data_IF_519489100695
#
_entry.id   IF_519489100695
#
_cell.length_a   1.000
_cell.length_b   1.000
_cell.length_c   1.000
_cell.angle_alpha   90.00
_cell.angle_beta   90.00
_cell.angle_gamma   90.00
#
_symmetry.space_group_name_H-M   'P 1'
#
loop_
_entity.id
_entity.type
_entity.pdbx_description
1 polymer ?
#
# COMPACT_ATOMS: atom_id res chain seq x y z
N UNK A 1 -36.27 11.02 -0.48
CA UNK A 1 -35.80 11.43 -1.71
C UNK A 1 -34.10 11.68 -1.91
N UNK A 2 -33.30 11.90 -0.64
CA UNK A 2 -31.72 11.71 -1.09
C UNK A 2 -30.77 10.25 -1.77
N UNK A 3 -31.81 9.36 -1.41
CA UNK A 3 -31.45 7.76 -2.15
C UNK A 3 -31.53 8.43 -3.69
N UNK A 4 -32.65 9.10 -4.10
CA UNK A 4 -33.18 8.89 -5.77
C UNK A 4 -32.70 9.51 -6.18
N UNK A 5 -31.71 10.86 -5.50
CA UNK A 5 -30.77 11.81 -6.10
C UNK A 5 -29.44 11.94 -6.22
N UNK A 6 -29.57 10.65 -5.55
CA UNK A 6 -27.93 10.13 -5.36
C UNK A 6 -27.91 8.60 -6.84
N UNK A 7 -28.83 8.04 -6.78
CA UNK A 7 -29.02 7.70 -8.16
C UNK A 7 -29.57 7.44 -9.35
N UNK A 8 -29.84 9.39 -9.21
CA UNK A 8 -30.03 9.96 -10.52
C UNK A 8 -28.85 10.51 -11.25
N UNK A 9 -27.61 10.77 -10.54
CA UNK A 9 -26.57 11.13 -11.04
C UNK A 9 -25.47 10.23 -11.62
N UNK A 10 -26.11 8.57 -11.35
CA UNK A 10 -25.33 7.50 -12.35
C UNK A 10 -26.05 7.37 -13.32
N UNK A 11 -24.89 7.36 -14.64
CA UNK A 11 -25.11 6.89 -16.07
C UNK A 11 -25.77 5.59 -15.61
N UNK A 12 -26.40 4.85 -16.53
CA UNK A 12 -26.43 3.36 -16.79
C UNK A 12 -25.16 2.65 -17.45
N UNK A 13 -24.08 3.30 -18.23
CA UNK A 13 -23.36 2.86 -19.03
C UNK A 13 -21.84 1.97 -18.59
N UNK A 14 -21.75 2.06 -17.30
CA UNK A 14 -20.53 1.28 -16.63
C UNK A 14 -20.77 0.20 -15.67
N UNK A 15 -20.63 -1.03 -16.33
CA UNK A 15 -21.08 -2.54 -15.74
C UNK A 15 -19.91 -2.56 -14.35
N UNK A 16 -19.88 -2.80 -13.41
CA UNK A 16 -19.08 -3.41 -12.39
C UNK A 16 -18.30 -4.66 -12.97
N UNK A 17 -17.15 -4.92 -13.15
CA UNK A 17 -16.55 -6.13 -13.65
C UNK A 17 -16.94 -7.06 -12.58
N UNK A 18 -16.96 -7.09 -11.17
CA UNK A 18 -17.04 -7.87 -10.17
C UNK A 18 -18.92 -8.72 -10.41
N UNK A 19 -19.88 -8.09 -10.98
CA UNK A 19 -20.84 -8.60 -10.88
C UNK A 19 -21.19 -9.36 -11.61
N UNK A 20 -20.82 -10.93 -11.46
CA UNK A 20 -20.58 -12.21 -12.02
C UNK A 20 -22.32 -12.43 -12.43
N UNK A 21 -23.44 -12.27 -12.37
CA UNK A 21 -24.59 -13.01 -12.09
C UNK A 21 -25.58 -11.80 -12.96
N UNK A 22 -25.95 -12.16 -14.23
CA UNK A 22 -27.03 -10.92 -15.30
C UNK A 22 -27.87 -10.90 -14.63
N UNK A 23 -28.08 -11.27 -13.36
CA UNK A 23 -29.94 -11.14 -12.85
C UNK A 23 -29.67 -10.10 -11.58
N UNK A 24 -28.33 -9.81 -11.02
CA UNK A 24 -28.07 -8.76 -10.36
C UNK A 24 -27.52 -7.60 -11.05
N UNK A 25 -28.87 -6.44 -10.55
CA UNK A 25 -28.84 -5.25 -10.87
C UNK A 25 -27.29 -4.67 -10.78
N UNK A 26 -26.50 -4.34 -11.84
CA UNK A 26 -25.64 -3.13 -12.00
C UNK A 26 -25.64 -1.85 -10.90
N UNK A 27 -24.75 -2.34 -10.15
CA UNK A 27 -24.48 -0.88 -9.08
C UNK A 27 -24.51 0.60 -9.94
N UNK A 28 -24.34 0.46 -11.68
CA UNK A 28 -23.78 1.32 -12.29
C UNK A 28 -22.45 1.99 -11.96
N UNK A 29 -22.45 3.32 -11.77
CA UNK A 29 -21.25 4.39 -11.82
C UNK A 29 -21.39 4.46 -9.98
N UNK A 30 -22.80 4.00 -9.65
CA UNK A 30 -22.63 3.72 -8.01
C UNK A 30 -22.10 3.50 -6.87
N UNK A 31 -21.32 3.96 -6.02
CA UNK A 31 -20.13 3.12 -5.64
C UNK A 31 -20.56 3.10 -4.04
N UNK A 32 -21.65 2.98 -3.40
CA UNK A 32 -21.75 3.32 -2.20
C UNK A 32 -21.00 1.85 -2.01
N UNK A 33 -20.32 2.25 -0.83
CA UNK A 33 -19.44 1.53 0.30
C UNK A 33 -18.16 1.28 -0.38
N UNK A 34 -17.60 1.84 -2.02
CA UNK A 34 -16.43 1.37 -2.02
C UNK A 34 -15.44 2.63 -2.59
N UNK A 35 -15.43 3.61 -1.85
CA UNK A 35 -15.13 5.10 -2.46
C UNK A 35 -13.28 4.25 -2.68
N UNK A 36 -12.81 3.60 -2.13
CA UNK A 36 -11.48 3.56 -2.97
C UNK A 36 -11.35 2.62 -4.25
N UNK A 37 -12.28 1.94 -4.49
CA UNK A 37 -12.12 1.33 -5.66
C UNK A 37 -11.66 1.30 -6.79
N UNK A 38 -10.84 1.46 -7.20
CA UNK A 38 -9.70 1.33 -8.58
C UNK A 38 -10.75 0.58 -9.87
N UNK A 39 -11.48 -0.25 -9.97
CA UNK A 39 -11.52 -0.84 -10.90
C UNK A 39 -11.70 -0.18 -11.64
N UNK A 40 -12.48 0.50 -11.73
CA UNK A 40 -13.50 2.00 -12.52
C UNK A 40 -11.85 3.08 -12.57
N UNK A 41 -12.24 3.91 -14.19
CA UNK A 41 -10.97 4.93 -13.96
C UNK A 41 -11.65 5.80 -13.62
N UNK A 42 -12.97 6.31 -13.01
CA UNK A 42 -13.33 7.58 -12.24
C UNK A 42 -14.61 6.98 -11.48
N UNK A 43 -15.06 7.51 -9.93
CA UNK A 43 -16.04 7.74 -9.59
C UNK A 43 -17.31 8.43 -9.98
N UNK A 44 -17.91 8.44 -10.48
CA UNK A 44 -18.95 9.58 -11.14
C UNK A 44 -20.01 9.67 -9.95
N UNK A 45 -20.46 8.86 -9.25
CA UNK A 45 -21.27 8.89 -8.04
C UNK A 45 -20.68 10.18 -6.94
N UNK A 46 -19.45 9.70 -6.95
CA UNK A 46 -18.92 10.42 -5.49
C UNK A 46 -18.77 12.05 -5.69
N UNK A 47 -18.03 12.20 -7.25
CA UNK A 47 -17.74 13.66 -8.47
C UNK A 47 -19.20 13.77 -8.22
N UNK A 48 -20.57 13.42 -8.50
CA UNK A 48 -21.66 14.17 -8.95
C UNK A 48 -22.52 14.70 -7.66
N UNK A 49 -21.93 13.67 -6.49
CA UNK A 49 -22.60 14.08 -5.28
C UNK A 49 -21.77 15.24 -4.69
N UNK A 50 -20.64 15.58 -4.57
CA UNK A 50 -19.96 16.72 -4.42
C UNK A 50 -20.15 17.80 -4.97
N UNK A 51 -20.44 17.54 -6.26
CA UNK A 51 -20.78 18.88 -7.20
C UNK A 51 -22.40 19.54 -6.97
N UNK A 52 -23.24 18.49 -6.83
CA UNK A 52 -24.90 18.79 -6.54
C UNK A 52 -25.37 18.81 -5.09
N UNK A 53 -24.06 19.11 -4.28
CA UNK A 53 -24.46 19.59 -2.56
C UNK A 53 -23.50 20.07 -2.04
N UNK A 54 -23.51 21.10 -1.57
CA UNK A 54 -22.40 21.92 -0.96
C UNK A 54 -22.11 21.14 0.46
N UNK A 55 -23.07 20.92 0.94
CA UNK A 55 -22.56 20.16 2.04
C UNK A 55 -21.76 18.87 2.34
N UNK A 56 -21.97 18.10 0.93
CA UNK A 56 -20.75 17.15 0.75
C UNK A 56 -19.33 17.41 0.29
N UNK A 57 -18.97 18.82 0.12
CA UNK A 57 -17.77 19.64 -0.26
C UNK A 57 -16.54 18.90 0.40
N UNK A 58 -17.10 18.52 1.59
CA UNK A 58 -15.87 17.65 2.58
C UNK A 58 -15.91 16.27 1.74
N UNK A 59 -16.12 15.81 0.97
CA UNK A 59 -15.53 14.75 0.42
C UNK A 59 -14.54 14.47 -0.81
N UNK A 60 -14.66 15.94 -0.83
CA UNK A 60 -13.35 15.72 -1.88
C UNK A 60 -12.11 15.27 -1.88
N UNK A 61 -11.73 15.68 -0.99
CA UNK A 61 -9.74 14.77 -0.31
C UNK A 61 -10.28 13.79 -0.35
N UNK A 62 -11.34 12.79 -0.13
CA UNK A 62 -11.65 11.44 -0.43
C UNK A 62 -11.39 10.94 -1.97
N UNK A 63 -12.07 11.43 -2.63
CA UNK A 63 -12.36 11.49 -3.93
C UNK A 63 -10.86 11.38 -4.66
N UNK A 64 -10.04 12.60 -4.79
CA UNK A 64 -8.65 12.93 -4.63
C UNK A 64 -7.74 11.66 -4.46
N UNK A 65 -7.42 11.28 -2.87
CA UNK A 65 -7.13 10.40 -2.67
C UNK A 65 -7.20 8.88 -3.49
N UNK A 66 -8.69 8.91 -3.75
CA UNK A 66 -9.16 7.93 -4.22
C UNK A 66 -8.48 7.95 -5.94
N UNK A 67 -9.05 8.36 -6.64
CA UNK A 67 -8.38 9.30 -7.81
C UNK A 67 -6.80 9.09 -8.00
N UNK A 68 -5.79 9.12 -7.36
CA UNK A 68 -4.42 9.70 -6.92
C UNK A 68 -4.32 7.81 -7.26
N UNK A 69 -5.12 6.92 -6.57
CA UNK A 69 -4.64 5.59 -5.95
C UNK A 69 -4.63 4.78 -6.90
N UNK A 70 -5.79 5.35 -7.90
CA UNK A 70 -5.99 4.59 -9.33
C UNK A 70 -5.22 4.69 -10.32
N UNK A 71 -4.60 5.94 -10.28
CA UNK A 71 -3.27 6.21 -11.79
C UNK A 71 -3.99 6.29 -12.77
N UNK A 72 -3.25 6.68 -13.89
CA UNK A 72 -3.53 5.84 -15.18
C UNK A 72 -2.41 4.97 -15.18
N UNK A 73 -2.63 4.07 -16.67
CA UNK A 73 -1.92 3.13 -16.88
C UNK A 73 -0.47 3.56 -16.89
N UNK A 74 0.21 4.44 -17.29
CA UNK A 74 1.74 4.77 -17.64
C UNK A 74 2.06 4.93 -16.31
N UNK A 75 1.08 5.90 -15.60
CA UNK A 75 2.18 6.16 -13.99
C UNK A 75 1.91 5.12 -12.94
N UNK A 76 0.63 3.92 -13.15
CA UNK A 76 0.92 2.75 -12.45
C UNK A 76 1.95 1.95 -12.69
N UNK A 77 2.11 1.48 -13.75
CA UNK A 77 3.64 0.70 -14.27
C UNK A 77 4.72 1.47 -13.39
N UNK A 78 5.23 2.72 -13.46
CA UNK A 78 5.96 3.95 -12.94
C UNK A 78 6.34 3.29 -11.43
N UNK A 79 5.12 2.96 -10.86
CA UNK A 79 4.74 2.93 -9.31
C UNK A 79 4.79 1.82 -8.78
N UNK A 80 5.68 0.83 -9.78
CA UNK A 80 5.60 -0.54 -9.77
C UNK A 80 6.52 -1.01 -9.98
N UNK A 81 7.25 -1.79 -9.31
CA UNK A 81 8.26 -3.07 -9.19
C UNK A 81 8.52 -3.33 -10.75
N UNK A 82 9.58 -4.06 -11.16
CA UNK A 82 9.47 -4.50 -12.37
C UNK A 82 9.42 -5.83 -12.36
N UNK A 83 9.99 -6.50 -11.04
CA UNK A 83 9.79 -7.79 -10.34
C UNK A 83 8.79 -8.18 -9.54
N UNK A 84 8.08 -9.09 -10.25
CA UNK A 84 7.22 -9.71 -9.23
C UNK A 84 7.90 -10.06 -7.39
N UNK A 85 6.83 -10.65 -6.36
CA UNK A 85 7.41 -10.16 -5.40
C UNK A 85 8.48 -11.24 -4.65
N UNK A 86 8.05 -12.65 -5.52
CA UNK A 86 9.64 -13.66 -5.42
C UNK A 86 10.49 -13.26 -6.13
N UNK A 87 10.60 -12.15 -6.94
CA UNK A 87 12.05 -11.95 -7.40
C UNK A 87 11.81 -12.17 -8.77
N UNK A 88 11.09 -12.81 -9.44
CA UNK A 88 11.05 -13.37 -10.64
C UNK A 88 10.68 -12.15 -11.98
N UNK A 89 11.15 -12.22 -12.91
CA UNK A 89 10.72 -11.43 -14.14
C UNK A 89 9.33 -12.25 -14.60
N UNK A 90 7.96 -11.73 -15.13
CA UNK A 90 6.73 -12.56 -15.51
C UNK A 90 6.73 -11.71 -16.85
N UNK A 91 6.69 -12.09 -17.98
CA UNK A 91 5.96 -11.76 -19.22
C UNK A 91 4.62 -12.24 -19.45
N UNK A 92 3.86 -11.91 -20.30
CA UNK A 92 2.28 -11.58 -20.62
C UNK A 92 2.60 -11.70 -21.98
N UNK A 93 2.63 -12.10 -22.91
CA UNK A 93 2.70 -11.76 -24.56
C UNK A 93 3.68 -10.54 -24.82
N UNK A 94 4.83 -11.66 -24.10
CA UNK A 94 6.23 -10.13 -24.47
C UNK A 94 6.22 -9.22 -23.99
N UNK A 95 4.83 -8.78 -22.65
CA UNK A 95 4.91 -7.39 -22.32
C UNK A 95 5.30 -7.88 -20.49
N UNK A 96 5.96 -6.99 -20.12
CA UNK A 96 6.05 -7.18 -18.34
C UNK A 96 5.00 -7.57 -17.60
N UNK A 97 4.64 -8.11 -16.69
CA UNK A 97 3.79 -8.11 -15.78
C UNK A 97 4.92 -7.48 -14.55
N UNK A 98 4.22 -6.13 -14.28
CA UNK A 98 4.99 -5.63 -13.14
C UNK A 98 4.61 -6.70 -11.54
N UNK A 99 5.44 -5.99 -10.51
CA UNK A 99 5.42 -6.55 -9.62
C UNK A 99 4.25 -5.40 -8.44
N UNK A 100 4.98 -5.87 -7.16
CA UNK A 100 4.10 -5.15 -6.29
C UNK A 100 4.39 -3.31 -6.31
N UNK A 101 3.85 -2.58 -5.45
CA UNK A 101 4.16 -1.01 -5.57
C UNK A 101 5.55 -1.01 -5.06
N UNK A 102 6.71 0.04 -5.23
CA UNK A 102 7.55 0.32 -4.43
C UNK A 102 7.24 0.78 -3.22
N UNK A 103 8.53 0.50 -2.47
CA UNK A 103 8.43 0.84 -1.03
C UNK A 103 7.97 2.81 -0.39
N UNK A 104 8.61 3.54 -1.52
CA UNK A 104 8.60 4.66 -1.52
C UNK A 104 7.08 5.25 -1.87
N UNK A 105 5.83 4.54 -2.98
CA UNK A 105 4.63 4.85 -3.25
C UNK A 105 3.73 3.93 -2.20
N UNK A 106 4.22 2.91 -1.45
CA UNK A 106 3.30 2.42 -0.54
C UNK A 106 3.37 3.58 0.73
N UNK A 107 4.68 3.87 0.80
CA UNK A 107 4.73 4.88 2.25
C UNK A 107 3.95 6.11 1.90
N UNK A 108 4.03 6.55 0.34
CA UNK A 108 3.18 7.83 0.03
C UNK A 108 2.20 7.70 0.27
N UNK A 109 1.18 6.48 -0.53
CA UNK A 109 -0.30 6.04 0.00
C UNK A 109 -0.89 6.16 1.12
N UNK A 110 0.48 5.26 2.34
CA UNK A 110 -0.43 5.57 4.20
C UNK A 110 -0.26 6.98 3.97
N UNK A 111 0.96 7.87 4.07
CA UNK A 111 0.79 9.39 4.04
C UNK A 111 -0.43 10.05 3.69
N UNK A 112 -0.71 9.83 2.48
CA UNK A 112 -1.77 10.58 2.22
C UNK A 112 -2.84 10.32 2.62
N UNK A 113 -3.34 8.99 2.87
CA UNK A 113 -4.62 8.10 3.87
C UNK A 113 -4.77 8.84 4.94
N UNK A 114 -3.37 8.83 5.81
CA UNK A 114 -3.54 9.52 6.93
C UNK A 114 -4.14 11.15 7.17
N UNK A 115 -3.48 11.75 6.34
CA UNK A 115 -3.66 13.02 5.43
C UNK A 115 -4.83 13.55 5.27
N UNK A 116 -5.65 12.49 4.59
CA UNK A 116 -7.18 12.78 4.30
C UNK A 116 -8.12 12.81 5.39
N UNK A 117 -7.79 11.86 6.54
CA UNK A 117 -8.28 11.51 7.47
C UNK A 117 -8.74 12.53 8.24
N UNK A 118 -7.20 13.45 8.48
CA UNK A 118 -6.99 14.14 9.36
C UNK A 118 -7.76 15.67 8.31
N UNK A 119 -7.44 16.02 7.29
CA UNK A 119 -7.84 17.00 6.43
C UNK A 119 -9.88 16.72 7.06
N UNK A 120 -10.55 15.57 6.61
CA UNK A 120 -11.58 15.36 6.74
C UNK A 120 -12.48 15.61 8.40
N UNK A 121 -11.56 15.11 9.31
CA UNK A 121 -11.76 15.63 10.15
C UNK A 121 -12.12 17.25 11.01
N UNK A 122 -11.15 17.85 9.77
CA UNK A 122 -11.33 19.18 10.55
C UNK A 122 -11.91 20.23 9.51
N UNK A 123 -12.69 19.83 8.12
CA UNK A 123 -13.51 20.47 7.32
C UNK A 123 -15.32 19.41 7.31
N UNK A 124 -14.92 17.97 7.94
CA UNK A 124 -16.13 17.69 7.82
C UNK A 124 -17.44 17.99 8.94
N UNK A 125 -18.56 16.92 8.74
CA UNK A 125 -19.92 17.34 9.98
C UNK A 125 -18.98 16.26 10.99
N UNK A 126 -19.83 17.01 11.92
CA UNK A 126 -19.82 15.74 13.01
C UNK A 126 -19.64 14.66 13.32
N UNK A 127 -20.37 13.89 12.59
CA UNK A 127 -20.59 12.54 12.23
C UNK A 127 -19.18 11.74 12.07
N UNK A 128 -18.89 12.68 10.88
CA UNK A 128 -17.53 12.03 10.22
C UNK A 128 -15.97 12.39 11.18
N UNK A 129 -16.25 13.11 11.92
CA UNK A 129 -15.13 13.55 12.78
C UNK A 129 -14.53 12.55 13.84
N UNK A 130 -14.87 11.05 14.22
CA UNK A 130 -14.50 10.00 14.29
C UNK A 130 -14.27 8.60 13.73
N UNK A 131 -14.63 9.34 12.34
CA UNK A 131 -14.48 7.86 11.67
C UNK A 131 -13.15 7.79 11.08
N UNK A 132 -12.46 6.79 11.52
CA UNK A 132 -11.18 5.66 11.30
C UNK A 132 -11.08 5.41 9.60
N UNK A 133 -10.40 6.05 8.91
CA UNK A 133 -9.95 6.05 7.33
C UNK A 133 -9.27 4.00 7.15
N UNK A 134 -8.47 4.49 8.19
CA UNK A 134 -7.48 3.11 8.59
C UNK A 134 -7.74 2.65 9.91
N UNK A 135 -7.54 1.82 10.66
CA UNK A 135 -7.83 1.09 11.66
C UNK A 135 -6.49 0.97 12.58
N UNK A 136 -6.34 0.95 13.57
CA UNK A 136 -4.86 0.46 14.98
C UNK A 136 -4.27 -1.02 14.28
N UNK A 137 -5.49 -1.78 14.19
CA UNK A 137 -5.02 -3.37 13.70
C UNK A 137 -4.51 -3.26 12.30
N UNK A 138 -5.52 -2.50 11.35
CA UNK A 138 -4.66 -2.40 9.85
C UNK A 138 -3.10 -2.36 9.54
N UNK A 139 -2.94 -1.06 10.82
CA UNK A 139 -1.42 -0.30 9.70
C UNK A 139 -0.49 -1.14 11.06
N UNK A 140 -0.99 -1.87 12.03
CA UNK A 140 -0.18 -3.46 12.50
C UNK A 140 0.20 -4.19 11.17
N UNK A 141 -0.73 -4.09 10.62
CA UNK A 141 -1.07 -5.58 9.44
C UNK A 141 0.17 -5.14 8.74
N UNK A 142 -0.23 -3.71 8.19
CA UNK A 142 0.94 -3.43 7.08
C UNK A 142 2.27 -3.54 7.74
N UNK A 143 2.20 -2.85 8.96
CA UNK A 143 3.77 -2.36 9.38
C UNK A 143 4.88 -4.34 9.52
N UNK A 144 3.64 -5.22 9.29
CA UNK A 144 4.04 -6.70 9.56
C UNK A 144 4.46 -7.23 8.38
N UNK A 145 3.58 -7.17 7.51
CA UNK A 145 3.89 -7.30 5.89
C UNK A 145 5.19 -6.38 5.34
N UNK A 146 5.45 -5.00 5.98
CA UNK A 146 6.62 -4.46 5.41
C UNK A 146 7.91 -5.15 5.79
N UNK A 147 7.33 -5.29 7.25
CA UNK A 147 9.03 -5.64 7.92
C UNK A 147 9.18 -7.42 7.65
N UNK A 148 8.33 -8.39 7.30
CA UNK A 148 8.40 -9.78 7.44
C UNK A 148 8.21 -10.31 6.13
N UNK A 149 7.96 -9.51 5.42
CA UNK A 149 7.36 -9.80 3.86
C UNK A 149 8.43 -8.97 2.72
N UNK A 150 8.79 -7.44 3.07
CA UNK A 150 8.79 -6.87 2.02
C UNK A 150 10.72 -6.83 2.53
N UNK A 151 11.22 -7.36 3.65
CA UNK A 151 12.17 -6.87 4.65
C UNK A 151 13.07 -5.31 4.65
N UNK A 152 11.56 -4.58 5.26
CA UNK A 152 11.82 -3.20 5.04
C UNK A 152 12.40 -3.13 6.30
N UNK A 153 13.34 -3.26 7.27
CA UNK A 153 14.06 -2.86 8.43
C UNK A 153 14.26 -1.44 8.88
N UNK A 154 14.31 -0.21 7.91
CA UNK A 154 14.25 1.16 8.36
C UNK A 154 12.58 1.16 9.23
N UNK A 155 11.97 0.55 8.96
CA UNK A 155 10.67 0.20 10.05
C UNK A 155 9.60 2.11 9.80
N UNK A 156 9.68 2.25 8.38
CA UNK A 156 9.76 3.90 8.53
C UNK A 156 7.67 4.15 9.08
N UNK A 157 7.06 3.01 8.93
CA UNK A 157 5.46 3.43 9.13
C UNK A 157 5.03 4.11 10.58
N UNK A 158 5.69 4.09 11.95
CA UNK A 158 5.61 4.38 13.01
C UNK A 158 5.84 6.18 12.59
N UNK A 159 7.16 6.13 11.60
CA UNK A 159 7.78 7.88 11.19
C UNK A 159 6.26 8.32 10.69
N UNK A 160 5.69 7.54 10.01
CA UNK A 160 5.07 8.22 8.67
C UNK A 160 3.34 8.76 10.14
N UNK A 161 3.45 7.72 10.65
CA UNK A 161 2.09 7.90 11.66
C UNK A 161 2.41 9.16 12.35
N UNK A 162 3.82 9.45 13.37
CA UNK A 162 3.75 10.03 13.79
C UNK A 162 3.93 11.63 13.47
N UNK A 163 4.41 11.95 12.02
CA UNK A 163 4.67 12.67 11.78
C UNK A 163 3.21 13.40 10.79
N UNK A 164 2.33 12.57 10.67
CA UNK A 164 0.95 13.58 10.81
C UNK A 164 -0.32 13.53 11.74
N UNK A 165 0.19 12.17 12.77
CA UNK A 165 -0.65 12.32 13.56
C UNK A 165 -0.90 13.00 14.85
N UNK A 166 0.35 13.43 14.83
CA UNK A 166 1.45 14.32 16.50
C UNK A 166 1.11 13.33 17.50
N UNK A 167 1.46 12.51 17.48
CA UNK A 167 1.26 11.14 18.69
C UNK A 167 2.35 10.23 18.22
N UNK A 168 2.94 9.38 19.36
CA UNK A 168 3.54 8.15 18.79
C UNK A 168 2.90 6.83 18.83
N UNK A 169 3.08 6.46 17.84
CA UNK A 169 2.74 5.00 17.10
C UNK A 169 2.78 3.89 18.04
N UNK A 170 1.89 3.91 18.78
CA UNK A 170 1.63 2.59 19.70
C UNK A 170 0.68 1.55 18.98
N UNK A 171 1.21 0.54 18.24
CA UNK A 171 0.29 -0.84 18.34
C UNK A 171 0.05 -1.68 19.32
N UNK A 172 0.64 -1.45 20.42
CA UNK A 172 0.82 -2.43 21.41
C UNK A 172 1.53 -3.85 21.34
N UNK A 173 2.37 -3.30 20.16
CA UNK A 173 3.73 -4.80 20.13
C UNK A 173 4.52 -4.76 20.97
N UNK A 174 4.61 -5.38 21.93
CA UNK A 174 6.25 -5.26 22.30
C UNK A 174 7.56 -5.60 21.36
N UNK A 175 8.20 -4.37 21.56
CA UNK A 175 9.30 -4.30 20.53
C UNK A 175 10.22 -6.18 20.69
N UNK A 176 10.58 -6.45 19.76
CA UNK A 176 11.09 -7.88 19.96
C UNK A 176 12.29 -7.41 19.54
N UNK A 177 13.17 -7.98 20.73
CA UNK A 177 14.66 -7.35 20.58
C UNK A 177 15.47 -8.48 19.32
N UNK A 178 14.87 -7.78 18.12
CA UNK A 178 15.41 -8.20 16.99
C UNK A 178 17.19 -7.80 16.90
N UNK A 179 18.30 -8.64 16.49
CA UNK A 179 19.52 -8.56 16.77
C UNK A 179 19.69 -7.65 15.49
N UNK A 180 19.18 -8.24 14.27
CA UNK A 180 19.11 -6.88 13.34
C UNK A 180 17.93 -5.74 13.19
N UNK A 181 17.96 -4.42 13.25
CA UNK A 181 17.39 -3.43 13.77
C UNK A 181 17.69 -2.53 12.21
N UNK A 182 17.13 -1.43 12.59
CA UNK A 182 17.03 -0.14 11.89
C UNK A 182 18.83 0.24 11.84
N UNK A 183 19.25 0.13 12.65
CA UNK A 183 20.80 1.10 13.43
C UNK A 183 21.64 -0.24 12.45
N UNK A 184 21.53 -1.61 12.95
CA UNK A 184 22.04 -2.09 11.82
C UNK A 184 22.10 -2.42 10.37
N UNK A 185 20.65 -1.89 9.96
CA UNK A 185 20.20 -2.11 8.46
C UNK A 185 20.97 -0.81 7.97
N UNK A 186 20.53 0.49 8.62
CA UNK A 186 21.70 1.67 8.07
C UNK A 186 23.13 1.40 7.86
N UNK A 187 23.68 0.74 9.15
CA UNK A 187 25.01 0.44 9.44
C UNK A 187 25.50 -0.10 8.03
N UNK A 188 24.64 -1.13 7.39
CA UNK A 188 25.26 -2.42 6.73
C UNK A 188 25.02 -1.52 5.00
N UNK A 189 23.90 -0.46 4.98
CA UNK A 189 23.94 0.35 3.95
C UNK A 189 25.13 1.00 3.76
N UNK A 190 25.78 1.76 4.90
CA UNK A 190 26.87 2.44 4.40
C UNK A 190 27.71 1.84 4.29
N UNK A 191 28.38 0.57 4.73
CA UNK A 191 29.24 -0.05 4.99
C UNK A 191 29.42 -0.28 3.18
N UNK A 192 28.24 -0.91 3.14
CA UNK A 192 28.14 -1.57 1.56
C UNK A 192 28.36 -0.19 0.34
N UNK A 193 27.99 0.66 0.72
CA UNK A 193 28.02 2.08 -0.11
C UNK A 193 29.81 2.72 -0.32
N UNK A 194 30.36 2.88 0.55
CA UNK A 194 31.63 3.04 1.22
C UNK A 194 32.70 2.07 0.63
N UNK A 195 32.44 0.71 0.76
CA UNK A 195 33.18 -0.37 0.79
C UNK A 195 32.86 -1.13 -1.02
N UNK A 196 31.97 -0.56 -1.38
CA UNK A 196 31.62 -1.87 -2.89
C UNK A 196 30.66 -0.88 -3.85
N UNK A 197 31.16 0.64 -3.50
CA UNK A 197 30.24 1.80 -4.61
C UNK A 197 29.51 1.04 -5.43
N UNK A 198 30.38 0.22 -6.75
CA UNK A 198 29.81 -0.74 -7.94
C UNK A 198 28.62 -1.45 -7.86
N UNK A 199 28.78 -1.94 -6.36
CA UNK A 199 27.52 -3.14 -6.27
C UNK A 199 26.16 -2.29 -5.38
N UNK A 200 24.91 -2.00 -6.55
CA UNK A 200 23.99 -1.25 -5.76
C UNK A 200 22.99 -2.42 -4.96
N UNK A 201 23.45 -3.46 -5.76
CA UNK A 201 22.42 -4.63 -5.26
C UNK A 201 22.66 -5.63 -3.77
N UNK A 202 24.09 -5.17 -3.27
CA UNK A 202 24.83 -6.16 -2.52
C UNK A 202 24.16 -5.49 -1.46
N UNK A 203 23.86 -4.50 -0.52
CA UNK A 203 22.76 -4.10 0.83
C UNK A 203 21.85 -5.05 0.21
N UNK A 204 20.98 -5.27 -0.49
CA UNK A 204 19.46 -5.68 -0.23
C UNK A 204 19.81 -7.48 -0.56
N UNK A 205 20.97 -7.82 -1.15
CA UNK A 205 21.49 -9.30 -1.39
C UNK A 205 21.62 -9.42 0.39
N UNK A 206 22.57 -9.15 1.33
CA UNK A 206 23.05 -9.25 2.31
C UNK A 206 21.51 -9.38 3.53
N UNK A 207 20.56 -8.12 3.32
CA UNK A 207 19.74 -7.80 4.16
C UNK A 207 18.73 -9.80 3.81
N UNK A 208 18.61 -9.85 2.38
CA UNK A 208 17.72 -10.91 2.46
C UNK A 208 18.71 -12.58 2.70
N UNK A 209 19.91 -12.50 2.24
CA UNK A 209 20.36 -13.41 3.37
C UNK A 209 20.81 -13.60 5.19
N UNK A 210 20.74 -12.22 5.90
CA UNK A 210 20.34 -12.58 7.05
C UNK A 210 18.88 -12.56 7.30
N UNK A 211 18.13 -12.13 6.76
CA UNK A 211 16.41 -12.70 6.46
C UNK A 211 16.23 -14.39 6.38
N UNK A 212 16.73 -14.87 5.76
CA UNK A 212 17.03 -16.47 5.42
C UNK A 212 17.51 -17.65 6.60
N UNK A 213 18.45 -16.83 6.97
CA UNK A 213 19.36 -17.17 7.86
C UNK A 213 18.49 -16.95 9.54
N UNK A 214 18.02 -15.93 9.97
CA UNK A 214 16.99 -15.92 10.88
C UNK A 214 16.08 -16.45 11.18
N UNK A 215 15.35 -16.57 9.85
CA UNK A 215 14.10 -17.62 9.82
C UNK A 215 14.78 -19.29 9.93
N UNK A 216 15.45 -19.38 9.54
CA UNK A 216 16.46 -20.98 9.64
C UNK A 216 16.38 -21.28 10.91
N UNK A 217 17.24 -20.31 11.75
CA UNK A 217 17.16 -20.70 13.51
C UNK A 217 16.45 -21.10 14.19
N UNK A 218 14.57 -21.01 13.46
CA UNK A 218 13.67 -21.41 14.00
C UNK A 218 13.17 -23.22 13.37
N UNK A 219 14.07 -22.99 12.69
CA UNK A 219 13.69 -24.87 11.51
C UNK A 219 14.68 -25.60 12.26
N UNK A 220 14.39 -26.63 12.72
CA UNK A 220 15.48 -27.94 13.47
C UNK A 220 15.81 -29.14 11.92
N UNK A 221 15.35 -28.39 10.79
CA UNK A 221 16.20 -28.78 9.48
C UNK A 221 16.80 -27.49 8.30
N UNK A 222 17.97 -27.58 8.57
CA UNK A 222 18.94 -26.54 7.94
C UNK A 222 19.17 -26.90 6.52
N UNK A 223 18.77 -27.85 5.86
CA UNK A 223 19.19 -28.75 5.06
C UNK A 223 19.30 -27.86 3.70
N UNK A 224 17.98 -26.82 3.51
CA UNK A 224 17.47 -26.22 2.28
C UNK A 224 18.11 -24.92 2.51
N UNK A 225 19.07 -24.08 3.43
CA UNK A 225 19.25 -22.82 3.68
C UNK A 225 20.41 -22.44 2.74
N UNK A 226 21.34 -23.00 2.22
CA UNK A 226 22.58 -22.86 1.25
C UNK A 226 21.66 -22.51 -0.05
N UNK A 227 21.33 -23.74 -0.43
CA UNK A 227 19.83 -23.58 -1.79
C UNK A 227 19.04 -22.37 -1.74
N UNK A 228 18.64 -22.21 -0.61
CA UNK A 228 17.95 -20.38 -0.49
C UNK A 228 18.56 -19.27 -0.99
N UNK A 229 19.76 -19.31 -0.48
CA UNK A 229 20.59 -18.37 -0.36
C UNK A 229 21.53 -18.54 -1.85
N UNK A 230 21.78 -19.52 -2.34
CA UNK A 230 22.18 -19.62 -4.08
C UNK A 230 21.07 -18.81 -4.67
N UNK A 231 19.99 -19.08 -4.47
CA UNK A 231 18.79 -18.59 -5.10
C UNK A 231 18.66 -17.08 -5.48
N UNK A 232 18.88 -16.58 -4.04
CA UNK A 232 18.66 -15.25 -3.47
C UNK A 232 19.69 -14.89 -4.96
N UNK A 233 21.19 -15.34 -5.24
CA UNK A 233 22.00 -14.48 -6.04
C UNK A 233 21.97 -14.67 -7.45
N UNK A 234 20.63 -15.90 -7.83
CA UNK A 234 20.48 -16.01 -9.31
C UNK A 234 19.74 -15.00 -9.61
N UNK A 235 18.76 -14.73 -8.79
CA UNK A 235 17.38 -13.83 -9.24
C UNK A 235 17.47 -12.15 -9.27
N UNK A 236 19.30 -12.04 -8.86
CA UNK A 236 18.98 -10.45 -8.27
C UNK A 236 20.14 -10.13 -9.23
#
# INVERSE_FOLDING_TARGET
>A
KDLLAMYSGASADGECPLVLDVNTPSCGNSRFGCWVCTMVSEDKSMAAMIKNDEEKSWMLPLLEFRNYIAGDWETDRERRDFRRRDGHLTLFHDKLVHGPYKKAVREEFLRRLLQVEEVIHNIGPEEVKNIQLIQMDELRMIRKIWLEEYHEFDDSLPAIYEEIKGIPYDDGTISRNCYFGKVEFELLHELCKEKFPEEELLPELLTSIIDIEAKAETVSNKRNILNNMEKQQLYR
#
